data_IF_310229953157
#
_entry.id   IF_310229953157
#
_cell.length_a   1.000
_cell.length_b   1.000
_cell.length_c   1.000
_cell.angle_alpha   90.00
_cell.angle_beta   90.00
_cell.angle_gamma   90.00
#
_symmetry.space_group_name_H-M   'P 1'
#
loop_
_entity.id
_entity.type
_entity.pdbx_description
1 polymer ?
#
# COMPACT_ATOMS: atom_id res chain seq x y z
N UNK A 1 13.79 19.71 12.61
CA UNK A 1 15.40 19.00 12.70
C UNK A 1 15.51 17.77 13.34
N UNK A 2 14.82 17.13 13.94
CA UNK A 2 15.20 15.96 14.56
C UNK A 2 14.53 14.75 13.89
N UNK A 3 14.22 14.64 12.49
CA UNK A 3 13.86 13.39 12.00
C UNK A 3 14.92 13.42 10.78
N UNK A 4 15.70 14.63 10.36
CA UNK A 4 16.91 14.75 9.54
C UNK A 4 18.31 13.88 9.93
N UNK A 5 18.43 14.40 11.70
CA UNK A 5 19.67 13.94 13.36
C UNK A 5 18.77 12.48 12.88
N UNK A 6 17.69 11.87 12.85
CA UNK A 6 17.20 10.02 13.07
C UNK A 6 17.60 9.58 11.51
N UNK A 7 17.54 10.05 10.50
CA UNK A 7 17.89 9.84 9.43
C UNK A 7 19.47 9.59 9.34
N UNK A 8 20.30 10.63 9.74
CA UNK A 8 21.60 10.34 9.63
C UNK A 8 21.91 9.35 10.62
N UNK A 9 21.36 9.31 11.92
CA UNK A 9 21.95 7.61 12.75
C UNK A 9 21.60 6.92 12.04
N UNK A 10 20.46 6.71 11.67
CA UNK A 10 20.38 5.57 10.71
C UNK A 10 21.01 5.08 9.68
N UNK A 11 21.61 6.09 8.85
CA UNK A 11 22.53 5.53 7.74
C UNK A 11 24.07 5.69 8.12
N UNK A 12 24.48 6.18 9.66
CA UNK A 12 26.44 6.47 9.50
C UNK A 12 26.79 4.93 9.65
N UNK A 13 26.22 3.98 9.27
CA UNK A 13 26.71 2.33 9.06
C UNK A 13 26.53 2.10 7.83
N UNK A 14 26.08 2.83 6.97
CA UNK A 14 26.14 2.46 5.42
C UNK A 14 24.82 1.56 4.99
N UNK A 15 23.97 1.43 5.54
CA UNK A 15 23.32 -0.31 5.79
C UNK A 15 22.55 -0.44 4.11
N UNK A 16 22.79 -1.82 3.54
CA UNK A 16 22.06 -1.69 2.73
C UNK A 16 20.60 -2.23 2.19
N UNK A 17 20.16 -1.92 3.64
CA UNK A 17 18.13 -1.81 3.31
C UNK A 17 18.11 -0.58 5.05
N UNK A 18 17.59 0.36 4.22
CA UNK A 18 16.33 1.64 5.21
C UNK A 18 15.15 0.53 5.28
N UNK A 19 14.72 0.75 6.59
CA UNK A 19 13.23 0.28 7.24
C UNK A 19 12.98 2.18 7.66
N UNK A 20 11.86 2.47 7.30
CA UNK A 20 11.12 3.84 7.53
C UNK A 20 9.68 3.73 7.60
N UNK A 21 9.13 3.78 8.61
CA UNK A 21 8.06 3.18 9.34
C UNK A 21 7.41 4.85 9.79
N UNK A 22 6.79 5.34 8.62
CA UNK A 22 5.80 6.36 9.02
C UNK A 22 6.55 7.50 8.59
N UNK A 23 7.97 8.14 7.86
CA UNK A 23 9.00 9.00 8.21
C UNK A 23 8.23 10.30 8.36
N UNK A 24 7.27 10.65 7.97
CA UNK A 24 6.52 11.89 7.32
C UNK A 24 5.70 12.04 8.54
N UNK A 25 5.02 11.46 9.28
CA UNK A 25 4.10 11.43 10.33
C UNK A 25 4.06 12.87 10.82
N UNK A 26 3.46 13.81 11.40
CA UNK A 26 2.92 15.06 12.10
C UNK A 26 4.15 16.70 11.13
N UNK A 27 4.54 15.99 9.54
CA UNK A 27 5.27 16.95 9.43
C UNK A 27 4.07 18.17 8.15
N UNK A 28 4.43 18.76 7.89
CA UNK A 28 3.62 20.07 6.92
C UNK A 28 4.22 19.44 5.62
N UNK A 29 3.78 19.42 3.99
CA UNK A 29 4.06 19.25 3.33
C UNK A 29 5.26 19.38 2.71
N UNK A 30 5.54 20.38 2.79
CA UNK A 30 6.89 21.28 1.84
C UNK A 30 8.21 20.33 3.49
N UNK A 31 7.96 20.06 4.05
CA UNK A 31 9.08 19.28 4.88
C UNK A 31 9.14 17.62 4.41
N UNK A 32 8.00 17.41 4.74
CA UNK A 32 7.67 16.46 3.82
C UNK A 32 8.29 15.52 2.28
N UNK A 33 7.80 16.44 1.34
CA UNK A 33 8.48 16.65 0.32
C UNK A 33 9.89 16.75 0.41
N UNK A 34 10.76 17.60 1.29
CA UNK A 34 11.82 17.60 1.37
C UNK A 34 12.80 16.39 2.40
N UNK A 35 12.46 15.62 2.82
CA UNK A 35 12.70 14.60 3.73
C UNK A 35 12.58 13.21 2.29
N UNK A 36 11.90 13.50 1.71
CA UNK A 36 11.54 12.55 0.55
C UNK A 36 12.32 12.46 -0.44
N UNK A 37 12.49 13.65 -0.53
CA UNK A 37 13.55 14.04 -1.71
C UNK A 37 15.06 13.64 -1.61
N UNK A 38 15.49 13.81 0.25
CA UNK A 38 16.86 13.36 0.74
C UNK A 38 16.69 12.03 0.95
N UNK A 39 15.83 11.04 0.99
CA UNK A 39 15.69 9.76 0.61
C UNK A 39 16.01 9.50 -0.49
N UNK A 40 15.64 9.65 -1.20
CA UNK A 40 15.45 9.65 -2.33
C UNK A 40 17.26 9.59 -3.20
N UNK A 41 17.25 10.67 -3.00
CA UNK A 41 19.07 11.26 -3.12
C UNK A 41 19.91 10.22 -2.78
N UNK A 42 19.56 9.92 -1.14
CA UNK A 42 20.53 9.32 -0.83
C UNK A 42 20.33 7.75 -1.17
N UNK A 43 19.05 6.98 -1.32
CA UNK A 43 19.44 5.88 -1.96
C UNK A 43 20.27 5.70 -3.24
N UNK A 44 20.27 6.45 -4.14
CA UNK A 44 20.43 6.32 -5.26
C UNK A 44 22.43 6.75 -4.99
N UNK A 45 22.51 7.69 -4.13
CA UNK A 45 24.02 7.64 -4.04
C UNK A 45 24.53 6.68 -2.90
N UNK A 46 24.33 6.27 -1.94
CA UNK A 46 24.20 5.04 -1.68
C UNK A 46 24.16 3.61 -2.16
N UNK A 47 23.01 3.11 -2.40
CA UNK A 47 23.03 2.30 -3.69
C UNK A 47 22.17 1.17 -2.63
N UNK A 48 21.42 2.12 -1.88
CA UNK A 48 20.72 0.85 -0.49
C UNK A 48 19.08 0.75 -0.93
N UNK A 49 18.74 -0.55 -0.61
CA UNK A 49 17.34 -0.03 -0.62
C UNK A 49 15.90 0.29 0.81
N UNK A 50 15.17 0.59 0.08
CA UNK A 50 14.00 1.08 1.34
C UNK A 50 12.99 0.77 1.63
N UNK A 51 12.69 0.18 2.49
CA UNK A 51 11.02 -0.30 2.58
C UNK A 51 10.29 1.03 3.47
N UNK A 52 9.64 1.75 2.75
CA UNK A 52 8.66 2.42 2.86
C UNK A 52 7.38 2.21 3.41
N UNK A 53 6.66 2.17 4.69
CA UNK A 53 5.78 1.83 5.55
C UNK A 53 5.11 3.53 5.52
N UNK A 54 3.65 3.20 4.94
CA UNK A 54 3.39 4.59 5.02
C UNK A 54 1.65 4.81 4.12
N UNK A 55 0.58 5.44 4.85
CA UNK A 55 -1.26 5.64 4.90
C UNK A 55 -0.74 6.44 3.63
N UNK A 56 -0.01 7.30 3.03
CA UNK A 56 0.15 8.25 2.17
C UNK A 56 0.24 7.70 0.83
N UNK A 57 -0.99 7.45 -0.33
CA UNK A 57 -0.96 6.79 -1.43
C UNK A 57 0.09 7.64 -3.08
N UNK A 58 -0.06 8.82 -1.92
CA UNK A 58 0.18 10.13 -3.01
C UNK A 58 2.26 9.81 -3.24
N UNK A 59 2.62 9.30 -1.57
CA UNK A 59 4.05 9.00 -1.74
C UNK A 59 4.23 7.37 -2.12
N UNK A 60 3.52 6.45 -2.18
CA UNK A 60 3.94 5.74 -2.84
C UNK A 60 3.82 5.78 -4.18
N UNK A 61 2.70 6.85 -5.06
CA UNK A 61 3.37 6.61 -6.54
C UNK A 61 4.15 7.38 -7.11
N UNK A 62 5.13 7.96 -6.13
CA UNK A 62 6.42 8.81 -6.40
C UNK A 62 7.49 8.12 -5.97
N UNK A 63 7.44 7.21 -5.25
CA UNK A 63 8.65 6.81 -4.73
C UNK A 63 9.19 5.22 -5.05
N UNK A 64 7.84 4.54 -4.78
CA UNK A 64 7.98 3.11 -4.38
C UNK A 64 8.12 2.64 -6.28
N UNK A 65 8.91 1.68 -6.27
CA UNK A 65 9.10 0.67 -7.13
C UNK A 65 8.00 -0.36 -7.37
N UNK A 66 7.95 -1.61 -6.02
CA UNK A 66 7.04 -2.15 -5.82
C UNK A 66 6.06 -2.02 -4.99
N UNK A 67 5.20 -2.40 -5.06
CA UNK A 67 4.21 -2.41 -3.19
C UNK A 67 3.61 -3.41 -2.90
N UNK A 68 3.21 -3.34 -1.62
CA UNK A 68 2.92 -4.68 -0.88
C UNK A 68 1.57 -3.66 -0.40
N UNK A 69 0.46 -4.28 -0.32
CA UNK A 69 -0.98 -3.66 0.26
C UNK A 69 -1.27 -4.56 1.19
N UNK A 70 -1.59 -3.94 2.26
CA UNK A 70 -1.84 -4.86 4.21
C UNK A 70 -3.01 -4.61 4.02
N UNK A 71 -3.85 -5.44 4.79
CA UNK A 71 -4.93 -5.19 5.23
C UNK A 71 -5.35 -6.43 6.79
N UNK A 72 -5.05 -5.66 7.66
CA UNK A 72 -5.66 -6.76 8.95
C UNK A 72 -4.72 -7.95 9.14
N UNK A 73 -3.70 -7.36 9.00
CA UNK A 73 -2.09 -7.97 9.15
C UNK A 73 -1.84 -9.17 8.03
N UNK A 74 -2.18 -8.54 7.06
CA UNK A 74 -2.19 -9.63 6.18
C UNK A 74 -1.91 -9.01 4.54
N UNK A 75 -0.76 -9.37 3.88
CA UNK A 75 -0.65 -8.96 2.70
C UNK A 75 -1.31 -9.43 1.91
N UNK A 76 -2.45 -8.23 0.94
CA UNK A 76 -3.61 -8.92 0.17
C UNK A 76 -3.04 -8.88 -1.08
N UNK A 77 -2.41 -7.59 -1.64
CA UNK A 77 -2.15 -7.78 -3.31
C UNK A 77 -0.41 -7.36 -3.22
N UNK A 78 0.01 -7.48 -3.43
CA UNK A 78 1.88 -7.47 -4.29
C UNK A 78 1.85 -7.15 -5.56
N UNK A 79 2.56 -5.94 -5.81
CA UNK A 79 2.57 -6.04 -7.44
C UNK A 79 3.90 -4.96 -7.71
N UNK A 80 4.49 -4.11 -9.11
CA UNK A 80 4.71 -3.14 -9.40
C UNK A 80 4.58 -1.98 -9.27
N UNK A 81 4.76 -1.09 -8.52
CA UNK A 81 4.06 0.46 -8.48
C UNK A 81 2.92 0.93 -9.69
N UNK A 82 3.23 0.91 -10.98
CA UNK A 82 2.50 0.86 -11.82
C UNK A 82 1.39 0.26 -12.37
N UNK A 83 1.29 -1.05 -11.57
CA UNK A 83 0.25 -2.08 -11.92
C UNK A 83 -0.72 -1.89 -10.85
N UNK A 84 -0.19 -1.67 -9.86
CA UNK A 84 -1.10 -1.24 -8.51
C UNK A 84 -2.39 -0.20 -8.98
N UNK A 85 -1.56 1.07 -9.17
CA UNK A 85 -2.22 2.14 -9.66
C UNK A 85 -3.57 2.14 -10.84
N UNK A 86 -2.53 1.14 -12.06
CA UNK A 86 -3.51 1.03 -13.04
C UNK A 86 -4.64 -0.15 -13.30
N UNK A 87 -4.25 -1.03 -12.46
CA UNK A 87 -5.10 -2.03 -12.56
C UNK A 87 -5.19 -2.80 -11.35
N UNK A 88 -5.24 -2.23 -9.88
CA UNK A 88 -5.63 -3.10 -9.12
C UNK A 88 -6.92 -4.39 -8.91
N UNK A 89 -6.33 -5.40 -8.13
CA UNK A 89 -6.78 -6.71 -8.39
C UNK A 89 -7.89 -7.11 -6.72
N UNK A 90 -7.41 -6.67 -5.66
CA UNK A 90 -8.02 -7.11 -4.81
C UNK A 90 -8.64 -5.94 -4.54
N UNK A 91 -10.47 -5.99 -4.01
CA UNK A 91 -11.45 -5.31 -3.82
C UNK A 91 -10.97 -3.80 -3.08
N UNK A 92 -10.48 -4.56 -1.80
CA UNK A 92 -9.73 -2.97 -0.95
C UNK A 92 -9.03 -2.58 -1.38
N UNK A 93 -7.83 -3.10 -2.54
CA UNK A 93 -6.65 -1.79 -3.00
C UNK A 93 -7.92 -1.03 -3.94
N UNK A 94 -8.50 -1.72 -4.80
CA UNK A 94 -9.56 -0.69 -5.68
C UNK A 94 -10.28 0.27 -4.87
N UNK A 95 -11.05 -0.03 -3.81
CA UNK A 95 -11.39 0.95 -2.58
C UNK A 95 -10.79 2.03 -2.14
N UNK A 96 -9.36 1.52 -1.63
CA UNK A 96 -8.61 2.10 -1.34
C UNK A 96 -7.86 3.39 -2.17
N UNK A 97 -7.76 2.79 -3.51
CA UNK A 97 -7.28 4.14 -4.30
C UNK A 97 -8.35 4.89 -4.52
N UNK A 98 -9.58 4.42 -4.72
CA UNK A 98 -10.63 5.26 -5.04
C UNK A 98 -10.91 6.63 -3.88
N UNK A 99 -10.56 6.45 -2.70
CA UNK A 99 -10.64 7.20 -1.74
C UNK A 99 -9.48 8.14 -1.74
N UNK A 100 -8.58 8.13 -2.72
CA UNK A 100 -7.90 9.30 -2.87
C UNK A 100 -8.46 10.43 -3.87
N UNK A 101 -8.37 11.72 -3.57
CA UNK A 101 -8.93 12.86 -4.57
C UNK A 101 -7.73 12.81 -5.66
N UNK A 102 -8.59 12.96 -6.74
CA UNK A 102 -7.98 13.29 -8.22
C UNK A 102 -7.79 14.61 -8.48
N UNK A 103 -7.05 16.00 -8.62
CA UNK A 103 -7.10 16.99 -9.25
C UNK A 103 -7.92 17.06 -10.30
N UNK A 104 -8.12 16.01 -11.17
CA UNK A 104 -9.10 16.27 -12.27
C UNK A 104 -10.27 15.85 -12.14
N UNK A 105 -10.79 14.93 -11.24
CA UNK A 105 -11.94 15.02 -10.88
C UNK A 105 -12.71 16.17 -10.26
N UNK A 106 -14.17 16.76 -10.96
CA UNK A 106 -14.80 18.05 -10.43
C UNK A 106 -15.33 18.01 -8.98
N UNK A 107 -15.51 19.14 -8.82
CA UNK A 107 -16.17 19.64 -7.74
C UNK A 107 -17.29 18.75 -7.18
N UNK A 108 -17.94 18.03 -7.74
CA UNK A 108 -19.05 17.09 -7.51
C UNK A 108 -18.70 16.03 -7.06
N UNK A 109 -17.47 15.14 -6.79
CA UNK A 109 -17.42 14.01 -6.66
C UNK A 109 -17.37 13.58 -5.15
N UNK A 110 -18.34 12.97 -4.74
CA UNK A 110 -18.76 12.29 -3.61
C UNK A 110 -17.28 11.34 -3.22
N UNK A 111 -17.60 11.52 -2.14
CA UNK A 111 -16.26 11.08 -1.27
C UNK A 111 -16.47 10.23 -1.01
N UNK A 112 -15.79 8.61 -1.72
CA UNK A 112 -15.99 7.31 -1.29
C UNK A 112 -15.57 6.69 -0.15
N UNK A 113 -16.27 6.20 0.80
CA UNK A 113 -15.84 5.69 1.77
C UNK A 113 -15.68 3.92 2.21
N UNK A 114 -14.48 3.51 2.90
CA UNK A 114 -14.74 1.89 2.69
C UNK A 114 -15.93 1.56 3.96
N UNK A 115 -17.20 1.18 3.48
CA UNK A 115 -17.54 0.90 4.47
C UNK A 115 -17.73 0.27 5.85
N UNK A 116 -18.22 0.10 6.92
CA UNK A 116 -17.49 -0.93 8.02
C UNK A 116 -16.63 -0.69 8.89
N UNK A 117 -16.04 -1.56 9.66
CA UNK A 117 -14.87 -1.53 10.55
C UNK A 117 -14.14 -2.65 10.24
N UNK A 118 -12.72 -2.63 10.73
CA UNK A 118 -12.01 -3.38 10.49
C UNK A 118 -12.22 -4.54 11.60
N UNK A 119 -12.15 -5.68 11.39
CA UNK A 119 -12.36 -6.75 11.83
C UNK A 119 -11.95 -6.52 13.45
N UNK A 120 -12.37 -7.05 14.66
CA UNK A 120 -11.66 -7.10 15.63
C UNK A 120 -11.18 -8.77 15.65
N UNK A 121 -9.93 -9.22 16.30
CA UNK A 121 -9.79 -10.62 16.05
C UNK A 121 -9.35 -11.13 14.94
N UNK A 122 -8.95 -10.76 13.92
CA UNK A 122 -9.21 -11.04 12.72
C UNK A 122 -8.03 -12.43 12.05
N UNK A 123 -7.24 -12.95 13.44
CA UNK A 123 -6.07 -13.64 13.54
C UNK A 123 -6.76 -15.34 13.24
N UNK A 124 -8.45 -14.79 13.62
CA UNK A 124 -9.23 -16.31 13.78
C UNK A 124 -9.83 -16.26 12.43
N UNK A 125 -10.03 -15.29 11.45
CA UNK A 125 -10.99 -15.49 10.32
C UNK A 125 -9.94 -16.09 9.53
N UNK A 126 -10.90 -17.56 8.90
CA UNK A 126 -9.45 -18.38 8.05
C UNK A 126 -9.73 -18.07 6.48
N UNK A 127 -10.67 -17.17 5.99
CA UNK A 127 -10.93 -16.38 5.03
C UNK A 127 -9.98 -14.88 4.73
N UNK A 128 -10.96 -14.86 3.69
CA UNK A 128 -10.50 -13.34 3.17
C UNK A 128 -11.07 -12.82 4.63
N UNK A 129 -9.92 -11.52 4.82
CA UNK A 129 -10.40 -10.32 6.54
C UNK A 129 -11.18 -9.29 5.73
N UNK A 130 -11.15 -9.20 4.47
CA UNK A 130 -12.05 -8.00 3.74
C UNK A 130 -13.56 -8.38 3.41
N UNK A 131 -13.54 -9.65 3.73
CA UNK A 131 -14.83 -9.96 3.33
C UNK A 131 -16.44 -9.61 3.48
N UNK A 132 -16.37 -9.20 4.93
CA UNK A 132 -17.53 -8.48 5.22
C UNK A 132 -17.71 -7.23 5.34
N UNK A 133 -16.86 -6.24 4.28
CA UNK A 133 -16.88 -5.27 3.92
C UNK A 133 -16.73 -5.58 2.22
N UNK A 134 -16.66 -6.54 1.82
CA UNK A 134 -16.68 -6.51 0.29
C UNK A 134 -17.84 -6.73 -0.56
N UNK A 135 -18.05 -5.67 -1.41
CA UNK A 135 -19.44 -5.68 -2.22
C UNK A 135 -19.55 -7.00 -3.26
N UNK A 136 -18.47 -7.51 -3.69
CA UNK A 136 -17.69 -9.04 -4.29
C UNK A 136 -17.62 -10.03 -3.27
N UNK A 137 -18.01 -10.00 -2.32
CA UNK A 137 -18.11 -11.34 -1.73
C UNK A 137 -18.78 -12.88 -1.79
N UNK A 138 -18.71 -13.81 -1.90
CA UNK A 138 -18.85 -15.02 -2.23
C UNK A 138 -18.55 -15.82 -1.19
N UNK A 139 -19.35 -17.44 -1.12
CA UNK A 139 -19.16 -18.30 -0.29
C UNK A 139 -17.33 -18.52 -0.04
N UNK A 140 -16.98 -18.80 -1.23
CA UNK A 140 -15.32 -18.57 -1.54
C UNK A 140 -14.65 -18.11 -0.89
N UNK A 141 -14.97 -16.90 -0.29
CA UNK A 141 -14.40 -15.79 0.19
C UNK A 141 -14.05 -16.21 1.85
N UNK A 142 -14.83 -17.18 2.04
CA UNK A 142 -14.67 -17.92 3.81
C UNK A 142 -13.56 -19.06 4.34
N UNK A 143 -13.44 -19.23 2.89
CA UNK A 143 -12.52 -20.63 2.67
C UNK A 143 -10.19 -19.71 2.93
N UNK A 144 -9.91 -20.28 3.23
CA UNK A 144 -8.41 -19.46 2.61
C UNK A 144 -8.44 -19.35 1.68
N UNK A 145 -7.29 -17.91 1.82
CA UNK A 145 -7.27 -17.46 0.18
C UNK A 145 -5.92 -17.24 -0.01
N UNK A 146 -5.43 -18.10 -1.22
CA UNK A 146 -4.07 -18.17 -1.89
C UNK A 146 -3.93 -17.08 -2.57
N UNK A 147 -2.01 -16.71 -2.77
CA UNK A 147 -1.96 -15.92 -3.43
C UNK A 147 -1.89 -16.34 -5.15
N UNK A 148 -3.22 -15.87 -5.48
CA UNK A 148 -3.18 -15.78 -7.09
C UNK A 148 -2.66 -14.54 -7.86
N UNK A 149 -1.93 -15.51 -9.41
CA UNK A 149 -0.87 -14.90 -10.08
C UNK A 149 -1.83 -13.93 -11.21
N UNK A 150 -1.54 -12.58 -11.28
CA UNK A 150 -2.53 -12.19 -12.15
C UNK A 150 -1.06 -11.54 -13.45
N UNK A 151 0.04 -12.40 -13.51
CA UNK A 151 0.88 -11.94 -14.55
C UNK A 151 1.77 -12.03 -13.81
N UNK A 152 3.60 -11.68 -14.09
CA UNK A 152 4.79 -12.26 -13.94
C UNK A 152 5.09 -11.63 -12.07
N UNK A 153 4.73 -10.91 -12.28
CA UNK A 153 5.31 -9.67 -10.80
C UNK A 153 3.83 -9.47 -10.08
N UNK A 154 2.55 -9.92 -10.45
CA UNK A 154 1.25 -9.24 -9.66
C UNK A 154 0.90 -10.30 -8.98
N UNK A 155 0.08 -10.32 -7.93
CA UNK A 155 -0.43 -10.92 -6.58
C UNK A 155 -1.36 -10.56 -5.77
N UNK A 156 -2.42 -11.45 -5.67
CA UNK A 156 -3.45 -10.64 -5.09
C UNK A 156 -4.30 -11.94 -4.11
N UNK A 157 -4.67 -12.17 -3.19
CA UNK A 157 -5.38 -12.91 -2.01
C UNK A 157 -7.03 -13.00 -2.36
N UNK A 158 -7.47 -13.09 -4.01
CA UNK A 158 -8.56 -12.65 -4.23
C UNK A 158 -9.14 -14.23 -5.32
N UNK A 159 -10.40 -14.61 -4.58
CA UNK A 159 -10.63 -15.83 -5.74
C UNK A 159 -11.28 -15.29 -6.42
N UNK A 160 -12.18 -14.29 -6.55
CA UNK A 160 -13.18 -13.59 -7.39
C UNK A 160 -12.52 -13.33 -8.46
N UNK A 161 -11.35 -12.10 -8.14
CA UNK A 161 -10.91 -11.55 -9.53
C UNK A 161 -10.32 -12.77 -10.05
N UNK A 162 -9.88 -13.69 -9.55
CA UNK A 162 -9.31 -14.73 -10.59
C UNK A 162 -10.19 -15.57 -11.20
N UNK A 163 -11.44 -15.80 -10.83
CA UNK A 163 -12.05 -16.23 -11.90
C UNK A 163 -12.72 -15.75 -12.83
N UNK A 164 -12.62 -13.69 -12.72
CA UNK A 164 -12.74 -13.29 -13.71
C UNK A 164 -12.29 -12.91 -14.56
N UNK A 165 -10.95 -13.29 -14.39
CA UNK A 165 -9.96 -13.51 -15.36
C UNK A 165 -9.76 -14.58 -16.61
N UNK A 166 -10.58 -15.95 -16.18
CA UNK A 166 -10.83 -16.89 -17.28
C UNK A 166 -12.00 -16.72 -18.31
#
# INVERSE_FOLDING_TARGET
>A
MRQRAMIAMALCCNPALLIADEPTTALDVTIQAQIMSLLKELREEIGMSIILITHDIGLVASMADRVLVMYAGQIIEEAPAKEIFRAPRHPYTKALLATVPSIYDGDDRELVSIPGIVPEGYDDIPGCRFADRCEYRRPECDKPQENYSFGEKHRAKCVVMKEEEK
#
